data_IF_972575667668
#
_entry.id   IF_972575667668
#
_cell.length_a   1.000
_cell.length_b   1.000
_cell.length_c   1.000
_cell.angle_alpha   90.00
_cell.angle_beta   90.00
_cell.angle_gamma   90.00
#
_symmetry.space_group_name_H-M   'P 1'
#
loop_
_entity.id
_entity.type
_entity.pdbx_description
1 polymer ?
#
# COMPACT_ATOMS: atom_id res chain seq x y z
N UNK A 1 -6.84 -5.68 6.07
CA UNK A 1 -6.52 -4.62 5.54
C UNK A 1 -6.53 -3.82 7.66
N UNK A 2 -5.57 -3.29 8.10
CA UNK A 2 -5.79 -2.58 9.24
C UNK A 2 -5.38 -1.02 9.42
N UNK A 3 -5.71 -0.23 9.82
CA UNK A 3 -5.38 1.09 10.34
C UNK A 3 -4.96 0.85 11.44
N UNK A 4 -4.02 0.98 12.18
CA UNK A 4 -3.93 0.61 13.57
C UNK A 4 -3.29 1.83 14.92
N UNK A 5 -3.33 3.17 13.72
CA UNK A 5 -3.17 4.97 14.10
C UNK A 5 -3.41 5.42 12.89
N UNK A 6 -3.83 6.95 13.25
CA UNK A 6 -4.17 7.67 12.86
C UNK A 6 -3.12 9.00 12.55
N UNK A 7 -2.28 8.71 13.60
CA UNK A 7 -1.36 9.04 13.73
C UNK A 7 -0.21 9.70 12.44
N UNK A 8 0.49 10.25 11.50
CA UNK A 8 1.96 9.61 11.17
C UNK A 8 2.56 11.05 11.23
N UNK A 9 4.03 10.51 11.00
CA UNK A 9 5.17 11.51 10.95
C UNK A 9 5.43 12.68 9.81
N UNK A 10 4.45 12.08 8.76
CA UNK A 10 4.12 12.88 7.18
C UNK A 10 3.04 13.49 6.81
N UNK A 11 2.98 14.41 6.15
CA UNK A 11 2.02 14.79 5.51
C UNK A 11 1.59 15.19 3.84
N UNK A 12 1.63 13.14 3.67
CA UNK A 12 2.06 13.40 1.65
C UNK A 12 0.67 13.73 1.20
N UNK A 13 1.02 14.64 -0.23
CA UNK A 13 0.34 15.25 -1.14
C UNK A 13 -1.26 14.17 -1.48
N UNK A 14 -0.33 13.00 -1.50
CA UNK A 14 -1.12 12.27 -2.60
C UNK A 14 -1.99 11.15 -1.24
N UNK A 15 -2.32 11.12 -0.29
CA UNK A 15 -2.37 10.23 0.94
C UNK A 15 -3.65 10.04 0.41
N UNK A 16 -3.88 8.57 0.39
CA UNK A 16 -5.67 8.07 0.72
C UNK A 16 -6.44 8.41 2.15
N UNK A 17 -5.40 8.57 3.05
CA UNK A 17 -6.08 8.27 4.52
C UNK A 17 -6.13 9.87 5.10
N UNK A 18 -5.21 10.89 4.65
CA UNK A 18 -5.77 12.06 5.41
C UNK A 18 -5.79 12.97 4.17
N UNK A 19 -6.98 12.67 3.25
CA UNK A 19 -7.60 13.64 2.52
C UNK A 19 -8.33 15.04 3.25
N UNK A 20 -8.30 16.22 2.71
CA UNK A 20 -8.33 16.91 3.51
C UNK A 20 -8.56 17.17 4.83
N UNK A 21 -7.30 16.69 5.55
CA UNK A 21 -7.05 16.85 6.54
C UNK A 21 -8.00 16.03 6.94
N UNK A 22 -7.70 14.79 7.70
CA UNK A 22 -7.89 13.80 8.32
C UNK A 22 -8.71 14.14 9.88
N UNK A 23 -9.61 14.23 10.38
CA UNK A 23 -10.73 14.46 11.27
C UNK A 23 -10.14 13.71 11.99
N UNK A 24 -9.76 12.44 11.82
CA UNK A 24 -9.40 11.49 13.49
C UNK A 24 -7.95 11.70 13.90
N UNK A 25 -6.94 12.47 13.02
CA UNK A 25 -5.69 12.35 12.96
C UNK A 25 -4.81 12.62 14.65
N UNK A 26 -6.11 13.53 15.30
CA UNK A 26 -5.45 13.75 16.37
C UNK A 26 -6.48 12.79 17.82
N UNK A 27 -7.69 12.28 17.04
CA UNK A 27 -8.37 10.83 17.79
C UNK A 27 -7.36 10.48 19.22
N UNK A 28 -8.66 10.26 19.67
CA UNK A 28 -7.60 9.05 20.93
C UNK A 28 -7.57 7.74 20.14
N UNK A 29 -6.61 7.17 20.23
CA UNK A 29 -6.17 5.61 19.94
C UNK A 29 -6.81 4.61 20.44
N UNK A 30 -7.25 3.64 20.02
CA UNK A 30 -7.47 2.57 20.84
C UNK A 30 -6.27 1.77 21.49
N UNK A 31 -6.83 1.40 22.91
CA UNK A 31 -5.65 0.81 23.42
C UNK A 31 -5.22 -0.48 22.93
N UNK A 32 -4.09 -0.76 22.82
CA UNK A 32 -3.34 -2.30 22.33
C UNK A 32 -4.31 -3.72 22.44
N UNK A 33 -4.23 -3.61 24.48
CA UNK A 33 -4.84 -5.43 24.64
C UNK A 33 -6.69 -5.24 23.90
N UNK A 34 -7.41 -3.91 23.56
CA UNK A 34 -8.52 -4.23 22.83
C UNK A 34 -8.32 -4.20 21.49
N UNK A 35 -7.57 -3.47 21.21
CA UNK A 35 -7.18 -3.72 19.61
C UNK A 35 -7.03 -5.22 19.23
N UNK A 36 -6.03 -5.95 19.90
CA UNK A 36 -5.71 -6.94 19.23
C UNK A 36 -6.85 -8.19 19.93
N UNK A 37 -7.45 -8.10 20.80
CA UNK A 37 -8.79 -8.80 21.23
C UNK A 37 -9.42 -8.75 20.02
N UNK A 38 -10.06 -7.76 19.71
CA UNK A 38 -11.13 -7.47 18.70
C UNK A 38 -10.33 -7.91 17.01
N UNK A 39 -9.09 -7.73 16.85
CA UNK A 39 -8.39 -8.41 15.59
C UNK A 39 -8.59 -9.83 15.74
N UNK A 40 -8.05 -10.24 17.02
CA UNK A 40 -8.41 -11.71 17.05
C UNK A 40 -9.58 -12.74 16.72
N UNK A 41 -10.79 -11.99 17.64
CA UNK A 41 -11.92 -11.76 17.10
C UNK A 41 -12.47 -11.71 15.97
N UNK A 42 -11.97 -11.02 15.21
CA UNK A 42 -12.38 -10.96 13.76
C UNK A 42 -11.58 -12.28 12.33
N UNK A 43 -10.24 -12.60 13.32
CA UNK A 43 -9.28 -13.18 12.38
C UNK A 43 -10.17 -14.61 12.39
N UNK A 44 -10.53 -15.29 14.09
CA UNK A 44 -11.37 -16.31 13.87
C UNK A 44 -12.58 -15.85 13.49
N UNK A 45 -13.54 -15.13 13.02
CA UNK A 45 -15.04 -15.06 11.77
C UNK A 45 -14.81 -15.13 10.93
N UNK A 46 -13.47 -14.98 10.71
CA UNK A 46 -13.50 -14.42 8.94
C UNK A 46 -12.28 -15.57 8.56
N UNK A 47 -11.79 -15.99 8.89
CA UNK A 47 -10.42 -17.43 8.75
C UNK A 47 -9.40 -16.27 7.98
N UNK A 48 -9.19 -14.82 8.20
CA UNK A 48 -7.98 -13.90 7.79
C UNK A 48 -6.13 -14.62 8.13
N UNK A 49 -5.98 -15.31 7.28
CA UNK A 49 -4.43 -15.51 7.08
C UNK A 49 -3.41 -14.24 6.84
N UNK A 50 -4.07 -13.59 6.34
CA UNK A 50 -2.80 -12.32 5.62
C UNK A 50 -3.22 -11.10 5.89
N UNK A 51 -2.67 -10.36 7.00
CA UNK A 51 -2.44 -9.08 7.52
C UNK A 51 -1.88 -8.01 6.91
N UNK A 52 -2.68 -7.25 6.38
CA UNK A 52 -2.27 -5.86 6.03
C UNK A 52 -2.06 -4.64 7.15
N UNK A 53 -1.12 -4.00 7.67
CA UNK A 53 -0.60 -3.66 8.14
C UNK A 53 -0.48 -2.33 8.03
N UNK A 54 -1.31 -1.06 8.36
CA UNK A 54 -1.47 0.21 8.00
C UNK A 54 -1.59 1.04 8.93
N UNK A 55 -1.91 2.06 8.91
CA UNK A 55 -2.06 3.82 9.35
C UNK A 55 -1.88 4.97 8.90
N UNK A 56 -1.90 5.92 9.79
CA UNK A 56 -1.04 6.95 9.55
C UNK A 56 0.05 6.31 8.92
N UNK A 57 1.31 6.11 10.25
CA UNK A 57 2.57 5.49 10.33
C UNK A 57 2.59 3.98 11.55
N UNK A 58 2.07 3.17 10.78
CA UNK A 58 2.16 1.76 11.90
C UNK A 58 3.09 1.42 12.69
N UNK A 59 4.56 2.06 12.72
CA UNK A 59 5.83 2.12 13.23
C UNK A 59 5.96 2.56 14.44
N UNK A 60 4.82 3.83 14.66
CA UNK A 60 4.21 4.24 15.93
C UNK A 60 3.64 3.38 16.53
N UNK A 61 3.40 2.58 16.26
CA UNK A 61 2.61 1.59 17.38
C UNK A 61 3.22 -0.21 17.27
N UNK A 62 4.69 -0.20 17.76
CA UNK A 62 5.60 -0.94 17.76
C UNK A 62 5.32 -2.27 18.73
N UNK A 63 4.23 -1.63 19.45
CA UNK A 63 3.43 -2.37 20.63
C UNK A 63 2.28 -3.45 19.89
N UNK A 64 1.44 -2.98 19.10
CA UNK A 64 0.99 -3.49 18.39
C UNK A 64 1.25 -4.84 17.68
N UNK A 65 2.03 -3.82 16.43
CA UNK A 65 2.83 -4.58 15.87
C UNK A 65 3.81 -6.21 16.19
N UNK A 66 4.38 -5.75 17.20
CA UNK A 66 4.63 -6.99 18.06
C UNK A 66 3.65 -8.10 18.48
N UNK A 67 2.64 -7.71 18.77
CA UNK A 67 2.05 -8.81 19.33
C UNK A 67 0.84 -8.85 18.19
N UNK A 68 0.63 -8.80 17.55
CA UNK A 68 -0.46 -8.55 16.47
C UNK A 68 0.21 -9.60 15.21
N UNK A 69 1.57 -9.47 15.20
CA UNK A 69 1.86 -10.27 14.10
C UNK A 69 2.03 -11.87 14.30
N UNK A 70 1.65 -12.17 15.65
CA UNK A 70 2.08 -13.49 15.45
C UNK A 70 0.14 -13.78 15.11
N UNK A 71 -1.09 -12.91 15.99
CA UNK A 71 -1.92 -13.70 15.18
C UNK A 71 -2.66 -13.83 13.60
N UNK A 72 -1.44 -13.83 12.69
CA UNK A 72 -1.88 -14.23 11.78
C UNK A 72 -0.44 -15.11 11.10
N UNK A 73 -0.59 -15.66 9.61
CA UNK A 73 0.40 -16.41 9.14
C UNK A 73 1.62 -15.59 8.21
N UNK A 74 0.77 -14.38 7.95
CA UNK A 74 1.47 -13.58 7.04
C UNK A 74 1.17 -12.19 7.03
N UNK A 75 2.28 -11.04 7.20
CA UNK A 75 2.28 -9.91 8.15
C UNK A 75 2.28 -9.46 6.33
N UNK A 76 2.05 -7.86 6.30
CA UNK A 76 2.70 -7.14 5.78
C UNK A 76 2.63 -5.58 6.25
N UNK A 77 3.36 -4.98 6.17
CA UNK A 77 3.62 -3.32 6.98
C UNK A 77 4.20 -2.80 5.81
N UNK A 78 2.75 -1.25 5.98
CA UNK A 78 3.26 -0.76 4.72
C UNK A 78 3.68 0.84 5.80
N UNK A 79 5.02 1.24 5.42
CA UNK A 79 5.32 2.00 6.14
C UNK A 79 5.87 3.36 5.23
N UNK A 80 5.79 4.44 5.82
CA UNK A 80 6.59 5.57 5.20
C UNK A 80 8.30 5.79 4.91
N UNK A 81 8.35 4.35 5.99
CA UNK A 81 10.22 3.90 5.99
C UNK A 81 10.79 5.61 6.70
N UNK A 82 10.40 6.55 7.21
CA UNK A 82 10.95 7.55 8.40
C UNK A 82 11.41 6.93 9.40
N UNK A 83 11.43 5.78 10.20
CA UNK A 83 11.56 5.09 11.04
C UNK A 83 12.19 3.98 10.74
N UNK A 84 13.08 2.98 11.74
CA UNK A 84 14.00 2.02 11.42
C UNK A 84 12.67 0.62 11.74
N UNK A 85 12.61 -0.16 11.27
CA UNK A 85 12.21 -1.51 10.85
C UNK A 85 12.28 -2.09 11.98
N UNK A 86 10.94 -3.01 12.29
CA UNK A 86 11.60 -4.35 13.84
C UNK A 86 11.42 -5.19 13.02
N UNK A 87 12.18 -6.21 13.75
CA UNK A 87 12.22 -7.38 13.32
C UNK A 87 11.39 -8.44 13.87
N UNK A 88 10.63 -8.51 12.74
CA UNK A 88 9.00 -9.28 12.65
C UNK A 88 9.43 -10.63 12.03
N UNK A 89 8.44 -11.68 12.89
CA UNK A 89 8.69 -12.75 11.71
C UNK A 89 7.24 -13.06 10.75
N UNK A 90 7.90 -13.28 9.62
CA UNK A 90 6.98 -14.11 8.66
C UNK A 90 6.17 -12.48 8.15
N UNK A 91 6.60 -11.40 7.97
CA UNK A 91 6.66 -10.19 7.94
C UNK A 91 7.17 -9.84 6.37
N UNK A 92 6.92 -8.90 5.63
CA UNK A 92 7.16 -8.06 4.20
C UNK A 92 6.97 -6.86 4.91
N UNK A 93 7.62 -5.79 5.02
CA UNK A 93 7.54 -4.52 4.70
C UNK A 93 7.48 -3.85 3.16
N UNK A 94 6.65 -3.04 3.65
CA UNK A 94 6.49 -2.16 2.31
C UNK A 94 6.75 -0.90 2.48
N UNK A 95 8.01 -0.09 1.92
CA UNK A 95 8.41 1.09 2.21
C UNK A 95 7.97 1.97 1.02
N UNK A 96 7.13 2.80 1.24
CA UNK A 96 6.51 3.90 0.27
C UNK A 96 7.88 5.17 -0.12
N UNK A 97 8.04 4.65 -1.42
CA UNK A 97 8.92 5.82 -1.76
C UNK A 97 8.67 6.39 -3.12
N UNK A 98 8.34 7.04 -4.02
CA UNK A 98 7.34 8.20 -5.08
C UNK A 98 8.64 8.80 -6.04
N UNK A 99 9.93 8.47 -5.81
CA UNK A 99 10.67 9.11 -6.90
C UNK A 99 11.65 9.35 -6.63
N UNK A 100 12.87 10.04 -7.20
CA UNK A 100 14.02 10.27 -7.15
C UNK A 100 14.24 11.67 -5.76
N UNK A 101 15.03 11.88 -5.30
CA UNK A 101 14.88 13.09 -4.38
C UNK A 101 13.88 13.83 -3.98
N UNK A 102 14.55 14.94 -5.00
CA UNK A 102 13.39 15.74 -5.44
C UNK A 102 12.01 15.47 -5.83
N UNK A 103 11.75 14.82 -6.57
CA UNK A 103 10.29 14.47 -6.62
C UNK A 103 9.43 13.52 -5.24
N UNK A 104 10.01 12.75 -4.32
CA UNK A 104 9.98 11.55 -3.57
C UNK A 104 9.26 13.17 -2.48
N UNK A 105 9.92 14.20 -2.26
CA UNK A 105 9.87 14.83 -1.15
C UNK A 105 9.24 16.15 -1.35
N UNK A 106 9.06 16.48 -2.58
CA UNK A 106 7.82 17.27 -3.46
C UNK A 106 6.52 16.58 -3.13
N UNK A 107 6.03 15.27 -2.90
CA UNK A 107 4.96 14.32 -3.04
C UNK A 107 5.03 14.14 -1.04
N UNK A 108 5.80 13.47 -0.55
CA UNK A 108 6.22 13.38 0.87
C UNK A 108 6.56 14.13 1.60
N UNK A 109 7.58 15.29 1.48
CA UNK A 109 7.56 16.04 2.32
C UNK A 109 9.39 16.35 2.26
N UNK A 110 10.04 17.64 2.95
CA UNK A 110 11.24 17.75 2.65
C UNK A 110 12.22 16.60 3.43
N UNK A 111 13.17 16.16 2.56
CA UNK A 111 13.82 15.60 3.85
C UNK A 111 13.59 14.10 3.79
N UNK A 112 12.48 13.44 3.34
CA UNK A 112 11.95 12.41 3.41
C UNK A 112 13.07 11.15 2.39
N UNK A 113 13.17 11.08 1.17
CA UNK A 113 14.22 10.18 0.72
C UNK A 113 15.30 9.93 1.86
N UNK A 114 16.03 10.86 2.00
CA UNK A 114 17.21 10.91 2.68
C UNK A 114 17.04 9.89 3.86
N UNK A 115 15.71 10.08 4.85
CA UNK A 115 15.37 8.92 5.87
C UNK A 115 15.25 7.57 4.70
N UNK A 116 14.45 7.61 4.19
CA UNK A 116 13.86 6.37 3.59
C UNK A 116 15.25 5.48 3.47
N UNK A 117 16.43 6.23 2.75
CA UNK A 117 17.86 5.84 2.27
C UNK A 117 18.57 5.12 3.67
N UNK A 118 17.87 6.01 4.86
CA UNK A 118 19.16 5.79 5.97
C UNK A 118 18.48 4.80 6.49
N UNK A 119 16.94 4.48 6.86
CA UNK A 119 16.50 3.28 7.01
C UNK A 119 16.90 2.10 6.09
N UNK A 120 16.97 2.64 4.98
CA UNK A 120 17.03 0.69 4.05
C UNK A 120 18.97 0.41 4.38
N UNK A 121 19.32 1.08 4.36
CA UNK A 121 20.92 1.36 4.88
C UNK A 121 21.35 0.45 5.99
N UNK A 122 20.40 0.88 7.14
CA UNK A 122 20.27 0.12 8.47
C UNK A 122 20.01 -1.25 8.73
N UNK A 123 19.27 -1.75 7.76
CA UNK A 123 19.14 -3.10 7.72
C UNK A 123 20.10 -3.65 7.93
N UNK A 124 19.96 -4.43 9.60
CA UNK A 124 20.89 -5.63 9.47
C UNK A 124 21.04 -7.01 8.27
N UNK A 125 21.75 -7.40 8.32
CA UNK A 125 22.26 -9.19 7.64
C UNK A 125 21.25 -9.42 7.96
N UNK A 126 21.35 -10.14 9.21
CA UNK A 126 20.35 -11.30 9.97
C UNK A 126 18.81 -10.35 9.99
N UNK A 127 18.38 -9.18 9.05
CA UNK A 127 17.07 -9.06 9.38
C UNK A 127 16.06 -10.09 8.72
N UNK A 128 14.68 -10.99 9.92
CA UNK A 128 14.17 -11.94 9.03
C UNK A 128 13.18 -11.12 8.12
N UNK A 129 12.35 -9.89 8.52
CA UNK A 129 11.38 -9.79 7.34
C UNK A 129 12.13 -9.77 5.71
N UNK A 130 11.37 -9.38 4.95
CA UNK A 130 11.58 -8.91 3.49
C UNK A 130 11.19 -7.97 3.44
N UNK A 131 12.14 -7.00 2.89
CA UNK A 131 12.29 -5.28 2.32
C UNK A 131 11.84 -5.12 1.20
N UNK A 132 10.74 -4.44 0.64
CA UNK A 132 10.16 -4.27 -0.65
C UNK A 132 9.71 -2.75 -0.74
N UNK A 133 10.45 -1.93 -1.79
CA UNK A 133 9.64 -0.34 -1.86
C UNK A 133 8.44 -0.75 -2.84
N UNK A 134 7.39 0.63 -2.59
CA UNK A 134 6.13 0.79 -3.43
C UNK A 134 6.20 2.08 -3.72
N UNK A 135 6.54 1.97 -5.38
CA UNK A 135 5.99 3.74 -5.87
C UNK A 135 3.79 3.54 -6.34
N UNK A 136 3.80 5.32 -5.54
CA UNK A 136 2.50 5.03 -6.44
C UNK A 136 3.07 6.22 -7.28
N UNK A 137 2.68 5.64 -8.50
CA UNK A 137 2.51 6.23 -9.98
C UNK A 137 1.68 7.41 -9.88
N UNK A 138 1.76 8.27 -10.10
CA UNK A 138 1.08 9.80 -10.71
C UNK A 138 1.50 10.44 -11.77
N UNK A 139 0.99 11.27 -12.40
CA UNK A 139 1.34 12.27 -13.27
C UNK A 139 2.28 13.13 -13.15
N UNK A 140 3.07 13.05 -12.02
CA UNK A 140 3.88 13.86 -11.71
C UNK A 140 5.19 13.10 -11.84
N UNK A 141 5.35 11.59 -11.40
CA UNK A 141 6.11 10.97 -11.27
C UNK A 141 6.62 10.19 -12.05
N UNK A 142 5.97 9.21 -13.29
CA UNK A 142 5.50 9.01 -14.55
C UNK A 142 7.10 8.44 -14.94
N UNK A 143 7.47 9.80 -15.51
CA UNK A 143 9.10 10.19 -16.02
C UNK A 143 10.29 9.29 -15.47
N UNK A 144 10.10 8.91 -14.13
CA UNK A 144 11.46 9.00 -12.97
C UNK A 144 11.18 7.38 -12.83
N UNK A 145 10.13 6.76 -13.05
CA UNK A 145 10.26 5.22 -12.49
C UNK A 145 11.53 4.52 -12.82
N UNK A 146 11.93 4.50 -13.75
CA UNK A 146 13.20 3.92 -13.95
C UNK A 146 14.52 4.66 -12.74
N UNK A 147 14.81 5.28 -12.77
CA UNK A 147 15.74 6.51 -12.20
C UNK A 147 15.63 5.79 -10.67
N UNK A 148 14.31 6.15 -10.31
CA UNK A 148 13.77 5.47 -8.91
C UNK A 148 13.91 4.09 -8.99
N UNK A 149 13.91 2.91 -9.51
CA UNK A 149 14.58 1.77 -9.55
C UNK A 149 15.97 1.38 -9.36
N UNK A 150 16.61 2.02 -9.96
CA UNK A 150 18.14 2.07 -10.40
C UNK A 150 18.52 2.53 -8.63
N UNK A 151 17.94 3.53 -8.38
CA UNK A 151 18.55 4.13 -7.18
C UNK A 151 18.23 2.92 -6.14
N UNK A 152 17.12 2.55 -5.69
CA UNK A 152 16.92 1.30 -5.03
C UNK A 152 17.24 0.33 -5.16
N UNK A 153 18.05 -0.32 -5.91
CA UNK A 153 18.44 -1.60 -6.48
C UNK A 153 20.03 -1.14 -5.88
N UNK A 154 20.27 -0.56 -5.67
CA UNK A 154 21.57 0.05 -4.55
C UNK A 154 21.70 0.38 -2.96
N UNK A 155 20.38 -0.80 -2.61
CA UNK A 155 20.38 -0.62 -0.91
C UNK A 155 19.73 -2.17 -0.97
N UNK A 156 19.35 -2.37 0.16
CA UNK A 156 18.92 -3.25 0.90
C UNK A 156 17.49 -3.85 0.41
N UNK A 157 16.77 -2.93 -0.26
CA UNK A 157 15.55 -3.13 -0.83
C UNK A 157 15.75 -4.56 -1.83
N UNK A 158 15.28 -5.50 -1.56
CA UNK A 158 14.91 -6.99 -1.95
C UNK A 158 14.06 -6.82 -3.63
N UNK A 159 13.43 -5.82 -3.65
CA UNK A 159 12.40 -5.59 -4.84
C UNK A 159 11.68 -3.92 -5.10
N UNK A 160 10.99 -4.09 -5.97
CA UNK A 160 10.09 -2.72 -5.73
C UNK A 160 8.75 -3.69 -6.54
N UNK A 161 7.38 -2.63 -6.11
CA UNK A 161 6.13 -2.87 -7.07
C UNK A 161 6.07 -1.35 -6.91
N UNK A 162 5.32 -0.95 -8.54
CA UNK A 162 4.81 0.49 -9.12
C UNK A 162 2.85 -0.28 -8.71
N UNK A 163 2.25 0.82 -7.79
CA UNK A 163 0.86 0.81 -7.63
C UNK A 163 0.56 2.22 -7.98
N UNK A 164 -0.23 2.46 -8.73
CA UNK A 164 -1.11 3.50 -9.70
C UNK A 164 -1.61 4.81 -8.20
N UNK A 165 -1.89 5.94 -8.85
CA UNK A 165 -2.81 7.31 -7.94
C UNK A 165 -4.13 6.39 -8.40
N UNK A 166 -5.17 6.43 -6.98
CA UNK A 166 -6.21 6.26 -6.96
C UNK A 166 -7.28 8.08 -6.42
N UNK A 167 -7.82 8.41 -7.64
CA UNK A 167 -7.69 9.84 -6.93
C UNK A 167 -9.29 9.77 -6.72
N UNK A 168 -9.70 11.17 -5.84
CA UNK A 168 -11.00 11.28 -5.11
C UNK A 168 -11.94 12.02 -5.92
N UNK A 169 -13.03 11.61 -6.25
CA UNK A 169 -13.80 11.35 -6.98
C UNK A 169 -13.98 13.20 -7.55
N UNK A 170 -13.94 13.32 -8.95
CA UNK A 170 -13.34 15.35 -9.01
C UNK A 170 -12.27 15.62 -9.00
N UNK A 171 -11.32 14.96 -9.27
CA UNK A 171 -9.82 15.28 -8.32
C UNK A 171 -9.45 16.31 -9.75
N UNK A 172 -9.38 17.06 -9.54
CA UNK A 172 -8.14 18.07 -10.40
C UNK A 172 -6.91 18.26 -10.22
N UNK A 173 -6.33 17.67 -9.28
CA UNK A 173 -5.15 17.84 -9.14
C UNK A 173 -3.84 16.95 -10.04
N UNK A 174 -2.88 17.86 -9.84
CA UNK A 174 -2.03 17.25 -11.36
C UNK A 174 -1.12 15.38 -10.80
N UNK A 175 -1.77 15.44 -9.65
CA UNK A 175 -1.53 13.51 -9.15
C UNK A 175 -2.25 12.90 -10.39
N UNK A 176 -3.40 13.13 -10.94
CA UNK A 176 -4.46 12.28 -12.20
C UNK A 176 -4.29 12.58 -13.38
N UNK A 177 -4.23 11.54 -14.24
CA UNK A 177 -4.72 12.15 -15.68
C UNK A 177 -5.74 12.28 -15.96
N UNK A 178 -6.59 12.03 -15.38
CA UNK A 178 -7.88 12.41 -15.47
C UNK A 178 -8.51 11.40 -16.63
N UNK A 179 -7.99 9.72 -17.29
CA UNK A 179 -8.67 9.27 -18.03
C UNK A 179 -7.62 8.21 -17.44
N UNK A 180 -8.02 6.76 -18.01
CA UNK A 180 -7.76 5.66 -18.39
C UNK A 180 -6.29 5.96 -19.41
N UNK A 181 -6.55 6.10 -20.77
CA UNK A 181 -6.11 6.34 -21.88
C UNK A 181 -4.51 7.04 -22.08
N UNK A 182 -4.73 7.89 -20.89
CA UNK A 182 -3.61 8.76 -20.32
C UNK A 182 -2.82 8.03 -19.37
N UNK A 183 -3.21 7.14 -18.55
CA UNK A 183 -2.38 6.24 -17.63
C UNK A 183 -2.00 5.00 -18.22
N UNK A 184 -2.20 4.99 -19.44
CA UNK A 184 -1.58 3.56 -20.55
C UNK A 184 -0.16 4.43 -20.30
N UNK A 185 0.55 4.86 -21.27
CA UNK A 185 2.20 5.44 -21.13
C UNK A 185 2.55 4.94 -19.90
N UNK A 186 2.42 5.38 -18.75
CA UNK A 186 3.00 5.30 -17.36
C UNK A 186 2.53 3.33 -16.89
N UNK A 187 1.53 2.87 -17.41
CA UNK A 187 1.52 1.47 -16.99
C UNK A 187 2.46 0.49 -18.02
N UNK A 188 2.24 0.92 -19.99
CA UNK A 188 3.70 0.86 -20.34
C UNK A 188 4.84 0.50 -19.88
N UNK A 189 5.36 1.91 -19.40
CA UNK A 189 6.46 1.97 -18.41
C UNK A 189 7.26 0.88 -17.85
N UNK A 190 6.05 0.80 -16.76
CA UNK A 190 6.16 -0.11 -15.77
C UNK A 190 5.94 -1.61 -16.13
N UNK A 191 5.63 -1.50 -17.08
CA UNK A 191 5.56 -3.55 -17.75
C UNK A 191 6.70 -3.11 -18.45
N UNK A 192 7.43 -2.36 -18.97
CA UNK A 192 9.26 -2.03 -19.52
C UNK A 192 9.93 -2.45 -18.57
N UNK A 193 10.13 -1.96 -17.22
CA UNK A 193 10.73 -2.38 -16.56
C UNK A 193 10.45 -3.39 -15.98
N UNK A 194 9.52 -4.23 -15.62
CA UNK A 194 9.15 -5.51 -15.81
C UNK A 194 10.00 -6.33 -16.46
N UNK A 195 10.22 -5.95 -17.63
CA UNK A 195 11.16 -6.60 -18.62
C UNK A 195 12.47 -6.78 -18.11
N UNK A 196 12.96 -5.26 -17.89
CA UNK A 196 14.35 -4.92 -18.05
C UNK A 196 14.60 -5.19 -16.50
N UNK A 197 13.80 -5.42 -15.28
CA UNK A 197 14.59 -5.89 -13.99
C UNK A 197 13.97 -6.80 -13.20
N UNK A 198 13.39 -7.75 -14.14
CA UNK A 198 12.48 -9.03 -13.39
C UNK A 198 12.46 -9.39 -12.79
N UNK A 199 14.04 -9.33 -11.74
CA UNK A 199 13.91 -9.95 -10.45
C UNK A 199 13.81 -8.80 -9.49
N UNK A 200 13.68 -7.79 -9.87
CA UNK A 200 13.73 -6.44 -8.50
C UNK A 200 12.10 -5.92 -8.82
N UNK A 201 11.65 -5.75 -10.18
CA UNK A 201 10.49 -5.38 -10.66
C UNK A 201 9.24 -6.42 -9.81
N UNK A 202 8.64 -6.54 -9.14
CA UNK A 202 7.83 -7.64 -8.34
C UNK A 202 6.37 -7.44 -8.82
N UNK A 203 5.69 -6.28 -9.61
CA UNK A 203 4.63 -7.10 -10.35
C UNK A 203 4.60 -8.01 -11.31
N UNK A 204 3.41 -8.90 -11.12
CA UNK A 204 3.08 -9.59 -12.43
C UNK A 204 2.75 -8.82 -13.59
N UNK A 205 3.43 -9.07 -14.78
CA UNK A 205 2.77 -8.97 -15.99
C UNK A 205 1.23 -8.43 -16.20
N UNK A 206 0.39 -9.95 -15.83
CA UNK A 206 -1.00 -10.19 -16.09
C UNK A 206 -1.63 -8.72 -15.16
N UNK A 207 -0.99 -8.24 -14.07
CA UNK A 207 -1.88 -7.26 -13.19
C UNK A 207 -1.29 -5.99 -13.54
N UNK A 208 -0.41 -5.41 -14.59
CA UNK A 208 -0.28 -4.76 -15.27
C UNK A 208 -0.70 -4.10 -16.24
N UNK A 209 -0.69 -5.49 -17.08
CA UNK A 209 -2.14 -5.71 -17.87
C UNK A 209 -3.70 -5.44 -17.55
N UNK A 210 -3.90 -5.89 -17.04
CA UNK A 210 -5.77 -5.30 -16.40
C UNK A 210 -5.49 -4.13 -16.18
N UNK A 211 -4.23 -3.29 -15.76
CA UNK A 211 -4.57 -2.27 -15.67
C UNK A 211 -4.61 -1.37 -16.93
N UNK A 212 -4.54 -1.35 -18.00
CA UNK A 212 -4.69 -0.76 -19.11
C UNK A 212 -5.94 -0.56 -19.39
N UNK A 213 -6.39 1.03 -20.06
CA UNK A 213 -7.58 1.54 -20.38
C UNK A 213 -8.58 0.01 -21.01
N UNK A 214 -8.31 -0.30 -21.57
CA UNK A 214 -9.47 -1.47 -21.92
C UNK A 214 -9.86 -2.56 -21.78
N UNK A 215 -9.39 -2.93 -20.49
CA UNK A 215 -9.28 -3.75 -19.22
C UNK A 215 -9.53 -3.50 -18.05
N UNK A 216 -9.34 -2.20 -17.38
CA UNK A 216 -9.44 -1.93 -15.88
C UNK A 216 -10.89 -1.77 -15.99
N UNK A 217 -11.58 -1.00 -16.67
CA UNK A 217 -13.26 -1.30 -16.02
C UNK A 217 -13.74 -2.38 -15.71
N UNK A 218 -13.38 -2.93 -16.67
CA UNK A 218 -13.90 -4.48 -16.39
C UNK A 218 -13.85 -5.48 -14.72
N UNK A 219 -12.18 -5.00 -14.40
CA UNK A 219 -11.52 -4.98 -13.13
C UNK A 219 -12.28 -4.28 -12.21
N UNK A 220 -12.50 -2.88 -12.20
CA UNK A 220 -13.38 -1.82 -11.32
C UNK A 220 -14.51 -2.17 -10.94
N UNK A 221 -14.94 -2.60 -12.50
CA UNK A 221 -16.96 -3.02 -11.80
C UNK A 221 -16.98 -4.02 -11.21
N UNK A 222 -15.98 -5.40 -11.36
CA UNK A 222 -16.07 -6.21 -10.17
C UNK A 222 -15.16 -6.30 -9.38
N UNK A 223 -14.68 -5.61 -8.61
CA UNK A 223 -13.76 -5.21 -7.71
C UNK A 223 -13.34 -6.09 -6.95
N UNK A 224 -12.82 -6.95 -7.03
CA UNK A 224 -12.12 -8.03 -5.85
C UNK A 224 -12.17 -7.69 -4.20
N UNK A 225 -11.76 -6.52 -4.13
CA UNK A 225 -11.82 -6.04 -2.74
C UNK A 225 -13.11 -6.33 -2.04
N UNK A 226 -14.15 -5.83 -2.59
CA UNK A 226 -15.44 -6.05 -2.13
C UNK A 226 -15.94 -7.41 -1.40
N UNK A 227 -15.00 -8.27 -1.74
CA UNK A 227 -14.94 -10.25 -1.65
C UNK A 227 -13.98 -10.41 -0.98
N UNK A 228 -12.78 -9.71 -0.54
CA UNK A 228 -11.65 -10.89 -0.56
C UNK A 228 -10.91 -9.57 0.30
N UNK A 229 -11.15 -8.43 0.31
CA UNK A 229 -10.27 -7.63 1.95
C UNK A 229 -11.64 -7.29 2.73
N UNK A 230 -11.35 -7.21 3.85
CA UNK A 230 -12.10 -6.46 5.06
C UNK A 230 -11.07 -5.25 5.63
N UNK A 231 -11.55 -4.41 5.05
CA UNK A 231 -11.19 -2.78 5.59
C UNK A 231 -11.09 -2.56 7.01
N UNK A 232 -10.76 -2.53 7.78
CA UNK A 232 -10.56 -1.56 9.11
C UNK A 232 -10.05 -0.56 9.53
N UNK A 233 -10.84 1.05 9.47
CA UNK A 233 -10.07 1.86 9.63
C UNK A 233 -10.43 2.42 11.10
N UNK A 234 -10.15 3.04 11.56
CA UNK A 234 -9.89 3.56 12.90
C UNK A 234 -10.80 4.56 13.53
N UNK A 235 -11.93 5.11 14.20
CA UNK A 235 -12.88 6.35 14.12
C UNK A 235 -13.20 6.30 15.82
N UNK A 236 -12.83 7.46 16.13
CA UNK A 236 -13.47 7.30 18.29
C UNK A 236 -13.14 6.11 18.65
N UNK A 237 -11.91 5.46 18.38
CA UNK A 237 -11.30 3.94 19.29
C UNK A 237 -12.23 2.61 18.55
N UNK A 238 -12.69 2.69 17.73
CA UNK A 238 -13.34 1.61 17.11
C UNK A 238 -13.07 1.35 15.87
N UNK A 239 -13.41 0.32 15.32
CA UNK A 239 -12.89 -0.43 14.02
C UNK A 239 -14.40 0.17 12.83
N UNK A 240 -14.42 0.81 11.68
CA UNK A 240 -15.05 1.37 10.83
C UNK A 240 -14.81 0.30 9.52
N UNK A 241 -16.01 -0.43 8.72
CA UNK A 241 -15.76 -0.94 7.79
C UNK A 241 -16.06 -0.38 6.32
N UNK A 242 -15.40 1.17 6.19
CA UNK A 242 -15.54 1.76 4.58
C UNK A 242 -15.50 0.92 3.54
N UNK A 243 -15.52 1.23 2.46
CA UNK A 243 -15.08 -0.37 1.33
C UNK A 243 -13.70 0.25 1.55
N UNK A 244 -12.99 -0.49 0.47
CA UNK A 244 -11.42 -0.59 0.27
C UNK A 244 -10.26 1.18 0.49
N UNK A 245 -11.18 2.04 0.09
CA UNK A 245 -10.64 3.13 0.52
C UNK A 245 -11.16 3.96 1.90
N UNK A 246 -10.57 4.75 3.09
CA UNK A 246 -11.74 5.83 3.99
C UNK A 246 -12.34 6.91 2.93
N UNK A 247 -13.43 6.90 3.72
CA UNK A 247 -14.55 8.47 3.00
C UNK A 247 -15.24 7.66 2.32
N UNK A 248 -14.95 6.79 1.62
CA UNK A 248 -15.43 6.27 0.43
C UNK A 248 -15.78 6.83 -0.76
N UNK A 249 -15.16 8.17 -1.08
CA UNK A 249 -14.79 9.86 -2.13
C UNK A 249 -14.11 9.34 -3.18
N UNK A 250 -13.80 7.92 -3.69
CA UNK A 250 -12.79 7.67 -4.56
C UNK A 250 -13.52 7.27 -5.89
N UNK A 251 -12.82 8.09 -6.82
CA UNK A 251 -13.23 7.65 -8.24
C UNK A 251 -12.53 6.15 -8.47
N UNK A 252 -13.46 4.66 -8.17
CA UNK A 252 -13.49 4.14 -8.64
C UNK A 252 -12.96 3.53 -10.28
N UNK A 253 -13.64 3.88 -11.12
CA UNK A 253 -13.33 3.71 -12.68
C UNK A 253 -11.95 4.52 -12.91
N UNK A 254 -11.23 5.28 -12.30
CA UNK A 254 -10.06 5.32 -12.37
C UNK A 254 -8.95 4.82 -11.57
N UNK A 255 -9.78 3.65 -10.61
CA UNK A 255 -8.60 2.88 -9.70
C UNK A 255 -7.46 2.55 -10.28
N UNK A 256 -6.26 2.72 -9.34
CA UNK A 256 -4.83 2.53 -9.70
C UNK A 256 -4.05 1.68 -8.54
N UNK A 257 -5.27 1.08 -7.68
CA UNK A 257 -4.91 0.12 -6.41
C UNK A 257 -3.98 -1.20 -7.47
N UNK A 258 -2.87 -0.85 -7.34
CA UNK A 258 -1.89 -2.77 -7.98
C UNK A 258 -2.69 -3.83 -6.90
N UNK A 259 -3.21 -3.59 -6.09
CA UNK A 259 -3.83 -5.24 -5.22
C UNK A 259 -5.21 -5.54 -5.91
N UNK A 260 -5.58 -4.74 -6.29
CA UNK A 260 -6.97 -4.83 -6.89
C UNK A 260 -6.83 -5.85 -7.99
N UNK A 261 -5.60 -5.47 -9.28
CA UNK A 261 -5.40 -6.29 -10.22
C UNK A 261 -4.59 -7.80 -10.24
N UNK A 262 -4.04 -6.79 -8.84
CA UNK A 262 -3.28 -8.71 -8.46
C UNK A 262 -3.90 -9.49 -8.21
N UNK A 263 -5.25 -9.46 -7.56
CA UNK A 263 -6.02 -10.58 -7.00
C UNK A 263 -7.10 -11.23 -8.28
N UNK A 264 -7.31 -10.19 -9.33
CA UNK A 264 -7.84 -10.78 -10.60
C UNK A 264 -6.85 -11.90 -11.11
N UNK A 265 -5.60 -11.13 -11.60
CA UNK A 265 -4.57 -12.13 -11.94
C UNK A 265 -3.95 -13.18 -10.93
N UNK A 266 -4.32 -13.37 -10.20
CA UNK A 266 -4.12 -14.45 -9.19
C UNK A 266 -5.30 -15.64 -9.60
N UNK A 267 -6.36 -14.77 -9.01
CA UNK A 267 -7.70 -15.77 -9.64
C UNK A 267 -7.82 -16.24 -10.81
N UNK A 268 -7.32 -15.53 -11.67
CA UNK A 268 -7.17 -15.91 -13.50
C UNK A 268 -6.38 -17.41 -13.15
N UNK A 269 -5.02 -17.23 -12.26
CA UNK A 269 -4.33 -18.50 -12.62
C UNK A 269 -4.69 -19.71 -11.47
N UNK A 270 -5.49 -19.53 -11.12
CA UNK A 270 -6.19 -20.67 -9.85
C UNK A 270 -5.22 -20.41 -8.75
N UNK A 271 -4.12 -19.26 -8.46
CA UNK A 271 -3.90 -19.90 -7.41
C UNK A 271 -4.32 -18.61 -6.09
N UNK A 272 -4.97 -18.23 -6.43
CA UNK A 272 -5.86 -17.44 -5.42
C UNK A 272 -6.93 -18.60 -3.88
N UNK A 273 -5.62 -18.42 -2.88
CA UNK A 273 -6.04 -19.41 -2.04
C UNK A 273 -6.97 -18.77 -0.96
N UNK A 274 -8.08 -17.65 -1.34
CA UNK A 274 -9.00 -16.52 -0.44
C UNK A 274 -10.41 -17.73 -0.06
N UNK A 275 -10.72 -18.47 1.00
CA UNK A 275 -11.73 -18.21 1.26
C UNK A 275 -12.85 -16.84 0.82
N UNK A 276 -13.82 -16.14 0.54
CA UNK A 276 -14.73 -14.91 0.53
C UNK A 276 -14.51 -15.01 2.29
N UNK A 277 -14.63 -13.76 2.59
CA UNK A 277 -15.01 -13.78 4.30
C UNK A 277 -16.31 -13.88 3.94
N UNK A 278 -17.14 -14.56 5.09
CA UNK A 278 -18.37 -14.94 5.28
C UNK A 278 -18.76 -13.27 4.99
N UNK A 279 -19.92 -13.33 4.25
CA UNK A 279 -20.97 -11.84 3.65
C UNK A 279 -21.09 -11.20 4.80
N UNK A 280 -20.99 -9.70 5.66
CA UNK A 280 -21.29 -9.37 6.18
C UNK A 280 -23.08 -8.60 5.90
#
# INVERSE_FOLDING_TARGET
>A
MVNITNRCTLRCKHCFVYRDGNPNDKGAEMGTATMLRKLSELQQLHGIQIMLWMGGEPLLRPDVLREGAKLFSRNIVTTNGTLDLIDLLNCTYVISVDGPPDLNDAIRGKGTFKKVMKTLSRIPEQFAPTVMCQCVVTRKNEDSLEELAMQLMTTRAEGMTFSFYVPPSNDNSNFTWGSLERRNKAVHEAMRLKETYPDFVWNKRRSLELMLSENAKLVTDNCPSKKYVLPLYLEDKEFVTPYCCYGNDVDCDLCGAWVVFYIVAKIEKGDFFGNPPNSI
#
